data_IF_828554893899
#
_entry.id   IF_828554893899
#
_cell.length_a   1.000
_cell.length_b   1.000
_cell.length_c   1.000
_cell.angle_alpha   90.00
_cell.angle_beta   90.00
_cell.angle_gamma   90.00
#
_symmetry.space_group_name_H-M   'P 1'
#
loop_
_entity.id
_entity.type
_entity.pdbx_description
1 polymer ?
#
# COMPACT_ATOMS: atom_id res chain seq x y z
N UNK A 1 -10.43 15.38 -30.59
CA UNK A 1 -9.37 15.83 -29.71
C UNK A 1 -7.94 15.11 -30.32
N UNK A 2 -7.11 15.26 -31.55
CA UNK A 2 -6.04 14.71 -32.01
C UNK A 2 -5.04 14.33 -31.24
N UNK A 3 -3.91 13.83 -31.70
CA UNK A 3 -2.59 13.34 -30.91
C UNK A 3 -2.03 14.32 -30.19
N UNK A 4 -1.70 15.37 -31.40
CA UNK A 4 -1.10 17.11 -31.07
C UNK A 4 -1.29 17.74 -30.34
N UNK A 5 -3.25 17.77 -30.09
CA UNK A 5 -4.07 18.13 -28.98
C UNK A 5 -3.47 18.01 -27.71
N UNK A 6 -3.65 16.14 -27.93
CA UNK A 6 -3.14 15.94 -26.44
C UNK A 6 -1.44 16.09 -26.04
N UNK A 7 -0.75 16.23 -26.64
CA UNK A 7 0.78 16.57 -26.41
C UNK A 7 0.88 17.71 -25.82
N UNK A 8 -0.20 18.74 -26.67
CA UNK A 8 0.08 20.36 -26.53
C UNK A 8 -0.41 20.54 -25.11
N UNK A 9 -1.82 20.30 -24.87
CA UNK A 9 -1.90 19.99 -23.34
C UNK A 9 -1.80 19.39 -22.24
N UNK A 10 -0.72 18.34 -22.44
CA UNK A 10 0.25 18.13 -21.62
C UNK A 10 1.19 18.54 -20.81
N UNK A 11 1.80 19.17 -22.19
CA UNK A 11 2.95 20.02 -22.52
C UNK A 11 2.56 20.91 -20.92
N UNK A 12 1.56 21.98 -21.30
CA UNK A 12 1.46 22.92 -20.75
C UNK A 12 0.81 23.01 -19.49
N UNK A 13 0.28 21.38 -19.08
CA UNK A 13 0.00 21.20 -17.63
C UNK A 13 1.49 20.85 -17.09
N UNK A 14 2.31 20.25 -17.95
CA UNK A 14 3.58 20.28 -17.45
C UNK A 14 4.50 21.45 -16.95
N UNK A 15 4.48 22.37 -18.18
CA UNK A 15 5.09 23.65 -17.32
C UNK A 15 4.86 24.57 -16.89
N UNK A 16 3.27 24.11 -16.45
CA UNK A 16 2.61 25.03 -15.07
C UNK A 16 3.00 24.61 -13.83
N UNK A 17 2.41 23.19 -13.75
CA UNK A 17 2.95 22.29 -12.46
C UNK A 17 4.66 22.61 -12.11
N UNK A 18 5.61 23.01 -12.70
CA UNK A 18 7.12 23.18 -12.42
C UNK A 18 7.43 24.25 -12.68
N UNK A 19 6.74 25.21 -12.20
CA UNK A 19 7.43 26.35 -11.98
C UNK A 19 9.26 27.02 -11.60
N UNK A 20 9.62 25.57 -10.87
CA UNK A 20 11.21 25.66 -10.21
C UNK A 20 11.89 25.01 -11.65
N UNK A 21 11.10 24.67 -12.52
CA UNK A 21 11.77 24.60 -13.68
C UNK A 21 11.34 25.36 -14.86
N UNK A 22 10.70 25.82 -15.44
CA UNK A 22 10.24 26.77 -16.41
C UNK A 22 9.78 28.22 -15.81
N UNK A 23 9.91 28.68 -14.56
CA UNK A 23 9.81 29.49 -13.92
C UNK A 23 10.87 30.12 -12.81
N UNK A 24 10.06 31.07 -11.90
CA UNK A 24 11.31 31.94 -10.88
C UNK A 24 11.19 31.25 -9.56
N UNK A 25 10.24 30.16 -9.46
CA UNK A 25 10.12 29.28 -8.03
C UNK A 25 11.19 28.36 -7.57
N UNK A 26 12.22 28.67 -6.42
CA UNK A 26 12.71 28.17 -5.82
C UNK A 26 12.30 27.06 -5.31
N UNK A 27 12.24 26.12 -5.32
CA UNK A 27 12.31 24.66 -4.93
C UNK A 27 13.36 23.22 -4.04
N UNK A 28 14.24 23.77 -3.35
CA UNK A 28 15.51 23.05 -2.85
C UNK A 28 15.32 21.42 -2.36
N UNK A 29 13.83 21.51 -2.11
CA UNK A 29 13.54 20.22 -1.82
C UNK A 29 13.02 19.22 -2.49
N UNK A 30 12.73 17.71 -2.97
CA UNK A 30 11.73 17.04 -3.71
C UNK A 30 9.98 17.22 -3.21
N UNK A 31 10.30 17.59 -1.40
CA UNK A 31 9.12 17.55 -0.62
C UNK A 31 8.36 18.73 -1.03
N UNK A 32 9.19 19.65 -0.99
CA UNK A 32 8.98 20.82 -1.17
C UNK A 32 7.78 21.05 -2.92
N UNK A 33 9.07 20.48 -3.92
CA UNK A 33 8.37 20.33 -5.28
C UNK A 33 7.02 19.61 -5.12
N UNK A 34 6.90 18.24 -4.77
CA UNK A 34 5.81 17.36 -4.33
C UNK A 34 5.16 18.25 -3.81
N UNK A 35 4.74 19.08 -2.74
CA UNK A 35 4.22 19.69 -2.12
C UNK A 35 3.03 21.15 -3.07
N UNK A 36 4.20 21.90 -3.76
CA UNK A 36 3.94 23.28 -4.81
C UNK A 36 3.23 22.38 -5.95
N UNK A 37 3.48 21.35 -6.06
CA UNK A 37 3.27 19.99 -7.51
C UNK A 37 0.92 20.16 -7.49
N UNK A 38 1.38 19.53 -6.13
CA UNK A 38 -0.22 19.42 -5.96
C UNK A 38 -1.08 20.53 -5.20
N UNK A 39 -0.79 21.77 -4.85
CA UNK A 39 -0.84 23.18 -4.45
C UNK A 39 -1.58 23.50 -5.97
N UNK A 40 -0.37 23.38 -7.18
CA UNK A 40 -0.62 24.21 -8.48
C UNK A 40 -2.07 23.53 -9.36
N UNK A 41 -2.02 21.57 -8.75
CA UNK A 41 -3.00 21.40 -10.07
C UNK A 41 -4.55 20.98 -8.60
N UNK A 42 -4.47 21.80 -7.96
CA UNK A 42 -5.67 22.40 -7.15
C UNK A 42 -6.13 23.60 -7.74
N UNK A 43 -5.16 24.14 -8.33
CA UNK A 43 -5.37 25.84 -8.78
C UNK A 43 -5.99 25.93 -10.76
N UNK A 44 -5.30 24.97 -10.87
CA UNK A 44 -6.36 24.44 -12.83
C UNK A 44 -7.46 24.67 -12.87
N UNK A 45 -8.14 25.02 -13.35
CA UNK A 45 -9.52 25.78 -13.87
C UNK A 45 -9.99 24.33 -14.12
N UNK A 46 -9.92 23.00 -14.73
CA UNK A 46 -10.09 21.71 -14.57
C UNK A 46 -9.41 20.97 -13.79
N UNK A 47 -9.06 21.25 -12.60
CA UNK A 47 -8.36 20.86 -11.55
C UNK A 47 -9.22 20.02 -10.94
N UNK A 48 -9.15 19.15 -9.77
CA UNK A 48 -10.11 18.50 -8.92
C UNK A 48 -9.83 19.17 -7.81
N UNK A 49 -11.01 19.95 -7.36
CA UNK A 49 -11.52 20.46 -6.17
C UNK A 49 -11.23 20.10 -4.61
N UNK A 50 -10.97 18.62 -4.71
CA UNK A 50 -10.80 18.43 -3.27
C UNK A 50 -9.96 17.11 -3.44
N UNK A 51 -8.76 17.19 -2.50
CA UNK A 51 -7.37 16.30 -3.03
C UNK A 51 -7.48 15.47 -3.15
N UNK A 52 -8.69 14.77 -2.64
CA UNK A 52 -8.75 12.58 -2.88
C UNK A 52 -9.76 12.52 -3.77
N UNK A 53 -10.22 13.81 -4.56
CA UNK A 53 -11.03 13.46 -6.27
C UNK A 53 -10.07 13.22 -6.84
N UNK A 54 -8.79 13.41 -6.80
CA UNK A 54 -8.11 12.90 -8.33
C UNK A 54 -7.50 11.05 -8.01
N UNK A 55 -8.30 10.37 -6.99
CA UNK A 55 -7.57 9.14 -6.99
C UNK A 55 -8.56 8.52 -7.57
N UNK A 56 -8.10 7.83 -8.38
CA UNK A 56 -8.63 6.77 -9.44
C UNK A 56 -9.23 5.69 -8.43
N UNK A 57 -10.56 5.59 -8.95
CA UNK A 57 -11.77 4.67 -8.54
C UNK A 57 -11.42 2.94 -9.15
N UNK A 58 -10.83 2.79 -9.70
CA UNK A 58 -10.56 1.50 -10.31
C UNK A 58 -9.42 0.52 -9.50
N UNK A 59 -8.33 1.97 -8.59
CA UNK A 59 -7.55 0.93 -8.64
C UNK A 59 -7.78 0.19 -6.98
N UNK A 60 -6.69 -0.97 -7.33
CA UNK A 60 -6.36 -2.11 -6.36
C UNK A 60 -6.68 -1.41 -4.70
N UNK A 61 -7.75 -1.95 -4.35
CA UNK A 61 -7.93 -1.38 -2.86
C UNK A 61 -6.14 -1.31 -2.18
N UNK A 62 -5.34 -2.06 -2.01
CA UNK A 62 -4.37 -1.82 -1.21
C UNK A 62 -3.59 -0.11 -2.40
N UNK A 63 -3.34 -0.32 -3.10
CA UNK A 63 -2.38 0.69 -4.00
C UNK A 63 -3.59 1.83 -3.76
N UNK A 64 -4.81 1.94 -3.88
CA UNK A 64 -5.57 3.20 -3.16
C UNK A 64 -5.49 3.60 -2.27
N UNK A 65 -5.45 2.65 -0.89
CA UNK A 65 -5.28 3.17 0.23
C UNK A 65 -3.84 3.79 0.60
N UNK A 66 -2.85 3.05 -0.15
CA UNK A 66 -1.62 4.18 -0.06
C UNK A 66 -1.80 5.40 -0.73
N UNK A 67 -2.29 5.96 -2.06
CA UNK A 67 -2.48 6.84 -2.48
C UNK A 67 -3.20 7.88 -1.79
N UNK A 68 -4.39 7.35 -1.10
CA UNK A 68 -5.40 8.43 -0.15
C UNK A 68 -4.61 8.72 1.30
N UNK A 69 -3.54 7.78 1.87
CA UNK A 69 -2.88 8.48 2.75
C UNK A 69 -1.43 9.64 2.21
N UNK A 70 -0.96 9.32 0.87
CA UNK A 70 0.12 9.93 0.74
C UNK A 70 -0.81 11.34 0.32
N UNK A 71 -1.92 10.96 -0.53
CA UNK A 71 -2.06 12.65 -0.54
C UNK A 71 -2.76 13.49 0.80
N UNK A 72 -3.29 12.67 1.77
CA UNK A 72 -3.44 13.87 3.22
C UNK A 72 -2.53 13.69 3.70
N UNK A 73 -1.52 13.10 3.66
CA UNK A 73 0.10 13.99 4.36
C UNK A 73 0.44 14.84 3.32
N UNK A 74 0.02 15.20 2.10
CA UNK A 74 0.91 16.25 1.13
C UNK A 74 0.19 17.92 1.75
N UNK A 75 -1.32 17.59 2.66
CA UNK A 75 -1.95 18.53 2.41
C UNK A 75 -2.09 18.62 4.08
N UNK A 76 -0.77 18.23 5.10
CA UNK A 76 -0.65 18.54 6.53
C UNK A 76 -1.33 17.53 7.50
N UNK A 77 -2.09 16.48 6.86
CA UNK A 77 -2.99 15.37 7.44
C UNK A 77 -2.34 14.17 7.66
N UNK A 78 -1.35 14.43 8.67
CA UNK A 78 -0.27 13.18 8.92
C UNK A 78 0.06 12.69 10.47
N UNK A 79 0.70 11.72 10.70
CA UNK A 79 0.91 11.73 12.25
C UNK A 79 2.00 12.53 12.50
N UNK A 80 2.65 12.98 13.00
CA UNK A 80 3.93 13.84 14.25
C UNK A 80 4.86 13.09 13.94
N UNK A 81 4.92 12.10 14.62
CA UNK A 81 5.95 10.65 15.39
C UNK A 81 5.24 9.52 14.62
N UNK A 82 6.52 8.78 13.79
CA UNK A 82 6.21 7.49 13.28
C UNK A 82 5.95 6.61 14.47
N UNK A 83 5.74 6.49 15.77
CA UNK A 83 5.63 5.74 16.61
C UNK A 83 4.17 5.68 17.00
N UNK A 84 3.56 6.91 17.01
CA UNK A 84 2.01 6.95 17.54
C UNK A 84 1.41 6.20 16.25
N UNK A 85 1.69 5.70 15.15
CA UNK A 85 0.72 4.73 13.83
C UNK A 85 0.41 3.47 14.12
N UNK A 86 1.87 2.92 15.47
CA UNK A 86 1.65 1.76 16.25
C UNK A 86 0.63 1.81 17.14
N UNK A 87 0.25 2.68 17.90
CA UNK A 87 -0.84 2.95 18.94
C UNK A 87 -1.96 2.74 18.31
N UNK A 88 -2.12 2.96 16.95
CA UNK A 88 -3.13 3.22 15.88
C UNK A 88 -3.71 1.78 15.74
N UNK A 89 -3.17 1.06 15.04
CA UNK A 89 -2.64 -0.36 14.48
C UNK A 89 -3.38 -1.60 15.65
N UNK A 90 -2.53 -1.12 16.94
CA UNK A 90 -3.62 -1.89 18.09
C UNK A 90 -4.71 -1.40 18.78
N UNK A 91 -5.16 -0.53 18.36
CA UNK A 91 -6.11 0.39 18.47
C UNK A 91 -7.82 -0.48 17.67
N UNK A 92 -6.74 -0.42 16.30
CA UNK A 92 -7.83 -1.18 15.33
C UNK A 92 -7.36 -2.77 15.46
N UNK A 93 -6.69 -3.38 15.95
CA UNK A 93 -6.70 -5.02 16.15
C UNK A 93 -7.62 -4.85 17.10
N UNK A 94 -7.77 -4.28 17.85
CA UNK A 94 -8.65 -4.33 19.40
C UNK A 94 -9.79 -4.12 18.96
N UNK A 95 -10.48 -3.41 18.22
CA UNK A 95 -11.76 -3.03 17.55
C UNK A 95 -12.49 -4.54 16.92
N UNK A 96 -11.38 -4.86 16.24
CA UNK A 96 -11.56 -6.06 14.92
C UNK A 96 -11.64 -7.36 16.14
N UNK A 97 -11.15 -7.75 16.83
CA UNK A 97 -10.99 -8.56 18.42
C UNK A 97 -12.49 -8.62 18.70
N UNK A 98 -12.84 -7.31 19.33
CA UNK A 98 -13.88 -7.09 19.76
C UNK A 98 -15.23 -7.63 18.95
N UNK A 99 -15.34 -7.03 17.86
CA UNK A 99 -16.64 -7.02 16.54
C UNK A 99 -16.43 -9.18 16.23
N UNK A 100 -15.54 -9.34 16.02
CA UNK A 100 -15.34 -11.12 15.75
C UNK A 100 -15.93 -11.96 17.34
N UNK A 101 -15.64 -11.60 18.17
CA UNK A 101 -16.20 -11.81 19.39
C UNK A 101 -17.76 -11.94 19.91
N UNK A 102 -17.89 -10.64 19.40
CA UNK A 102 -19.53 -10.57 19.02
C UNK A 102 -19.95 -10.89 17.95
N UNK A 103 -19.47 -11.41 17.08
CA UNK A 103 -20.22 -12.34 16.11
C UNK A 103 -20.68 -11.85 15.15
N UNK A 104 -20.33 -10.47 15.13
CA UNK A 104 -21.14 -9.11 14.49
C UNK A 104 -20.28 -9.06 12.76
N UNK A 105 -20.76 -10.27 11.72
CA UNK A 105 -19.48 -10.30 10.48
C UNK A 105 -19.62 -9.00 9.47
N UNK A 106 -20.58 -8.28 9.73
CA UNK A 106 -20.63 -6.91 8.83
C UNK A 106 -19.63 -6.03 9.52
N UNK A 107 -19.66 -5.34 10.88
CA UNK A 107 -18.57 -4.88 11.72
C UNK A 107 -17.60 -5.57 11.81
N UNK A 108 -17.20 -6.48 12.03
CA UNK A 108 -16.01 -7.39 11.79
C UNK A 108 -15.06 -7.30 10.79
N UNK A 109 -15.96 -7.05 9.32
CA UNK A 109 -15.44 -6.89 7.66
C UNK A 109 -14.80 -5.58 7.69
N UNK A 110 -15.26 -4.23 8.50
CA UNK A 110 -15.17 -2.86 8.55
C UNK A 110 -13.79 -2.85 9.24
N UNK A 111 -14.10 -3.48 10.19
CA UNK A 111 -12.46 -3.28 11.34
C UNK A 111 -11.27 -3.78 11.10
N UNK A 112 -11.75 -4.96 10.09
CA UNK A 112 -10.58 -5.51 9.31
C UNK A 112 -9.86 -5.11 8.54
N UNK A 113 -10.71 -3.92 7.56
CA UNK A 113 -10.53 -2.74 6.88
C UNK A 113 -9.75 -1.86 7.39
N UNK A 114 -9.82 -0.92 8.46
CA UNK A 114 -9.66 -0.08 9.35
C UNK A 114 -7.61 -0.94 9.73
N UNK A 115 -7.54 -2.10 9.84
CA UNK A 115 -6.52 -3.10 10.34
C UNK A 115 -5.67 -2.63 9.00
N UNK A 116 -5.76 -3.25 8.24
CA UNK A 116 -4.98 -3.32 6.77
C UNK A 116 -5.47 -1.53 6.45
N UNK A 117 -5.56 -0.61 6.86
CA UNK A 117 -5.52 0.46 6.25
C UNK A 117 -4.99 1.27 7.02
N UNK A 118 -4.53 1.05 8.77
CA UNK A 118 -3.52 1.53 9.40
C UNK A 118 -1.84 1.24 9.47
N UNK A 119 -2.14 -0.83 9.06
CA UNK A 119 -1.14 -1.26 8.83
C UNK A 119 -0.33 -0.53 7.14
N UNK A 120 -1.35 -0.26 6.26
CA UNK A 120 -0.69 0.47 5.03
C UNK A 120 -0.07 1.73 5.21
N UNK A 121 -0.77 2.55 6.16
CA UNK A 121 -0.49 3.46 6.79
C UNK A 121 1.35 3.26 7.73
N UNK A 122 1.29 2.66 8.70
CA UNK A 122 2.51 2.43 8.93
C UNK A 122 3.20 2.16 7.86
N UNK A 123 3.27 1.23 6.79
CA UNK A 123 4.45 0.75 5.67
C UNK A 123 4.45 1.96 4.90
N UNK A 124 3.64 3.38 4.88
CA UNK A 124 3.97 4.46 4.34
C UNK A 124 5.17 5.41 5.27
N UNK A 125 5.07 5.45 6.37
CA UNK A 125 5.63 6.02 6.96
C UNK A 125 7.33 5.29 7.69
N UNK A 126 7.25 4.42 7.11
CA UNK A 126 8.61 3.68 6.91
C UNK A 126 9.46 3.91 5.82
N UNK A 127 8.45 4.25 4.49
CA UNK A 127 8.72 4.18 3.21
C UNK A 127 8.78 2.58 3.10
N UNK A 128 7.42 2.21 2.78
CA UNK A 128 7.60 0.99 2.84
C UNK A 128 6.99 0.70 1.83
N UNK A 129 7.26 -0.15 0.24
CA UNK A 129 5.73 -0.55 -0.42
C UNK A 129 5.23 -1.29 0.23
N UNK A 130 3.93 -1.07 0.71
CA UNK A 130 2.75 -2.58 1.28
C UNK A 130 2.45 -3.61 0.27
N UNK A 131 2.48 -2.96 -0.98
CA UNK A 131 2.43 -3.84 -2.29
C UNK A 131 3.24 -4.53 -3.02
N UNK A 132 4.99 -4.30 -2.71
CA UNK A 132 5.61 -5.00 -3.15
C UNK A 132 5.95 -6.05 -1.67
N UNK A 133 6.31 -5.55 -0.91
CA UNK A 133 6.29 -6.20 0.67
C UNK A 133 5.41 -7.42 0.79
N UNK A 134 4.18 -7.07 0.42
CA UNK A 134 3.54 -8.47 -0.08
C UNK A 134 3.51 -9.71 -1.06
N UNK A 135 3.86 -9.18 -1.88
CA UNK A 135 3.98 -9.74 -3.22
C UNK A 135 5.80 -10.25 -2.95
N UNK A 136 6.53 -9.74 -2.25
CA UNK A 136 7.68 -10.41 -1.54
C UNK A 136 7.00 -11.96 -0.79
N UNK A 137 6.37 -11.86 -0.14
CA UNK A 137 6.00 -12.95 1.14
C UNK A 137 5.29 -13.80 0.48
N UNK A 138 4.63 -13.66 -0.49
CA UNK A 138 3.94 -14.41 -1.53
C UNK A 138 4.55 -15.30 -2.01
N UNK A 139 5.64 -14.95 -2.80
CA UNK A 139 6.53 -15.90 -3.41
C UNK A 139 7.53 -16.24 -2.73
N UNK A 140 7.68 -15.63 -1.92
CA UNK A 140 8.60 -16.90 -0.44
C UNK A 140 7.50 -18.29 0.10
N UNK A 141 6.42 -17.76 0.07
CA UNK A 141 5.50 -18.60 0.33
C UNK A 141 4.98 -19.87 -0.41
N UNK A 142 4.86 -19.49 -1.61
CA UNK A 142 5.00 -20.27 -3.16
C UNK A 142 6.01 -20.83 -3.10
N UNK A 143 7.56 -20.54 -2.96
CA UNK A 143 8.55 -21.48 -2.96
C UNK A 143 8.91 -22.46 -1.84
N UNK A 144 8.47 -21.96 -0.66
CA UNK A 144 8.32 -22.96 0.55
C UNK A 144 7.64 -23.88 0.11
N UNK A 145 5.85 -23.25 -0.27
CA UNK A 145 5.06 -24.67 -0.44
C UNK A 145 5.28 -25.67 -1.46
N UNK A 146 5.92 -25.18 -2.82
CA UNK A 146 6.43 -26.10 -3.93
C UNK A 146 7.84 -26.80 -3.01
N UNK A 147 8.46 -26.48 -2.19
CA UNK A 147 9.64 -26.85 -2.15
C UNK A 147 8.74 -28.42 -1.42
N UNK A 148 7.62 -27.97 -0.30
CA UNK A 148 7.24 -29.26 0.70
C UNK A 148 6.39 -30.00 0.10
N UNK A 149 5.71 -29.90 -1.10
CA UNK A 149 4.64 -30.20 -2.69
C UNK A 149 6.45 -31.56 -3.29
N UNK A 150 7.29 -31.19 -3.55
CA UNK A 150 8.20 -32.25 -3.98
C UNK A 150 8.78 -33.13 -3.15
N UNK A 151 8.81 -32.20 -2.00
CA UNK A 151 9.26 -33.62 -1.03
C UNK A 151 8.52 -34.45 -0.22
N UNK A 152 7.23 -34.42 -0.68
CA UNK A 152 5.81 -35.26 -0.21
C UNK A 152 5.73 -36.35 -1.19
N UNK A 153 5.86 -35.67 -2.80
CA UNK A 153 5.96 -36.37 -3.52
C UNK A 153 6.86 -37.56 -3.80
N UNK A 154 8.11 -36.91 -4.02
CA UNK A 154 9.42 -38.02 -3.81
C UNK A 154 9.21 -38.96 -2.57
N UNK A 155 8.40 -38.49 -1.85
CA UNK A 155 8.33 -40.06 -0.92
C UNK A 155 7.21 -40.72 -1.10
N UNK A 156 6.64 -40.59 -2.35
CA UNK A 156 4.95 -41.29 -2.32
C UNK A 156 4.05 -40.88 -1.53
N UNK A 157 4.04 -39.87 -0.49
CA UNK A 157 2.75 -38.89 0.04
C UNK A 157 1.97 -38.45 -0.53
N UNK A 158 0.22 -38.23 -0.07
CA UNK A 158 0.06 -37.33 -0.72
C UNK A 158 0.03 -36.57 0.95
N UNK A 159 -0.54 -34.53 0.53
CA UNK A 159 -0.18 -33.96 1.22
C UNK A 159 -1.32 -33.68 2.40
N UNK A 160 -2.53 -34.54 1.62
CA UNK A 160 -3.84 -34.69 2.42
C UNK A 160 -3.93 -35.59 3.55
N UNK A 161 -2.53 -36.40 3.54
CA UNK A 161 -2.67 -37.48 4.72
C UNK A 161 -1.54 -37.30 5.29
N UNK A 162 -1.01 -35.96 5.24
CA UNK A 162 0.35 -35.78 6.42
C UNK A 162 -0.30 -35.14 7.35
N UNK A 163 0.12 -34.23 8.54
CA UNK A 163 -0.31 -34.01 9.92
C UNK A 163 0.19 -32.23 9.44
N UNK A 164 -0.64 -31.42 10.17
CA UNK A 164 0.22 -30.45 10.41
C UNK A 164 1.57 -30.32 10.86
N UNK A 165 2.18 -30.98 11.80
CA UNK A 165 3.05 -31.41 12.46
C UNK A 165 4.34 -31.81 11.43
N UNK A 166 4.08 -32.79 10.68
CA UNK A 166 4.99 -33.16 9.19
C UNK A 166 4.94 -32.26 8.43
N UNK A 167 4.16 -31.34 7.99
CA UNK A 167 4.68 -30.69 6.66
C UNK A 167 5.10 -29.43 7.51
N UNK A 168 5.00 -28.76 8.54
CA UNK A 168 5.76 -28.25 9.11
C UNK A 168 7.21 -28.09 9.21
N UNK A 169 7.62 -29.68 9.62
CA UNK A 169 8.97 -30.00 10.00
C UNK A 169 9.72 -30.01 8.16
N UNK A 170 9.16 -30.01 7.38
CA UNK A 170 9.26 -29.77 5.74
C UNK A 170 9.76 -28.34 5.47
N UNK A 171 8.48 -27.75 5.88
CA UNK A 171 8.51 -26.22 5.90
C UNK A 171 9.56 -25.20 6.58
N UNK A 172 9.81 -25.98 7.44
CA UNK A 172 11.61 -25.28 8.63
C UNK A 172 12.27 -25.10 8.00
N UNK A 173 12.42 -26.54 6.98
CA UNK A 173 13.75 -27.34 6.26
C UNK A 173 13.99 -26.63 4.86
N UNK A 174 12.55 -26.12 4.59
CA UNK A 174 12.73 -24.83 3.32
C UNK A 174 13.51 -23.72 3.63
N UNK A 175 13.39 -23.44 5.35
CA UNK A 175 13.43 -21.88 5.76
C UNK A 175 14.75 -21.87 5.84
N UNK A 176 15.34 -23.13 5.79
CA UNK A 176 17.03 -22.87 6.57
C UNK A 176 17.60 -23.34 4.93
N UNK A 177 17.18 -23.40 4.25
CA UNK A 177 17.67 -23.65 2.49
C UNK A 177 17.76 -22.15 1.96
N UNK A 178 16.69 -21.61 2.47
CA UNK A 178 16.63 -19.90 2.17
C UNK A 178 17.80 -18.86 2.50
N UNK A 179 18.63 -19.21 3.57
CA UNK A 179 19.93 -18.37 4.53
C UNK A 179 21.32 -19.04 3.79
#
# INVERSE_FOLDING_TARGET
>A
MCIRDRCDCLCEKLIFRHPHVFGEVKAETAEKVTENWEQLKMKEKDGNKMVLSGVPPALPSLIKAYRIQDKARNVGFDWEERSQVWTKVKEEIGEFEAEVENMDKEKAEAEFGDVMFSLINAARLYKINPDNALELTNQKFIRRFNYLEEHTIKQGKNLKDMTLEEMDAIWNEAKKEEK
#
